data_IF_363841475931
#
_entry.id   IF_363841475931
#
_cell.length_a   1.000
_cell.length_b   1.000
_cell.length_c   1.000
_cell.angle_alpha   90.00
_cell.angle_beta   90.00
_cell.angle_gamma   90.00
#
_symmetry.space_group_name_H-M   'P 1'
#
loop_
_entity.id
_entity.type
_entity.pdbx_description
1 polymer ?
#
# COMPACT_ATOMS: atom_id res chain seq x y z
N UNK A 1 -0.01 -1.61 -22.13
CA UNK A 1 -1.77 -1.28 -21.15
C UNK A 1 -1.10 0.13 -21.03
N UNK A 2 -2.22 1.44 -20.55
CA UNK A 2 -1.38 2.48 -20.24
C UNK A 2 -2.16 2.72 -18.56
N UNK A 3 -0.95 2.96 -17.54
CA UNK A 3 -1.54 2.94 -16.14
C UNK A 3 -1.28 4.11 -15.73
N UNK A 4 -2.22 4.29 -14.77
CA UNK A 4 -1.89 5.83 -14.27
C UNK A 4 -1.24 5.29 -12.58
N UNK A 5 -0.51 6.43 -11.94
CA UNK A 5 -0.02 5.65 -10.93
C UNK A 5 -0.44 6.59 -10.08
N UNK A 6 -1.24 6.54 -9.13
CA UNK A 6 -1.79 6.79 -7.76
C UNK A 6 -0.35 6.98 -6.68
N UNK A 7 0.47 8.06 -6.32
CA UNK A 7 0.82 7.70 -5.09
C UNK A 7 0.57 8.25 -3.79
N UNK A 8 0.57 7.85 -2.84
CA UNK A 8 0.28 7.99 -1.69
C UNK A 8 0.58 8.95 -0.65
N UNK A 9 0.16 10.21 -0.32
CA UNK A 9 0.72 11.11 0.35
C UNK A 9 2.12 10.88 1.19
N UNK A 10 1.71 9.56 1.77
CA UNK A 10 2.95 9.18 2.66
C UNK A 10 3.73 8.33 2.00
N UNK A 11 4.00 8.16 0.64
CA UNK A 11 4.93 7.89 -0.31
C UNK A 11 5.61 8.52 -0.55
N UNK A 12 4.50 9.73 -1.41
CA UNK A 12 5.35 10.79 -1.88
C UNK A 12 6.59 11.96 -1.19
N UNK A 13 5.75 12.00 0.02
CA UNK A 13 6.13 12.83 0.78
C UNK A 13 7.79 12.03 2.31
N UNK A 14 7.91 11.11 2.18
CA UNK A 14 8.81 10.41 2.77
C UNK A 14 9.62 8.89 2.23
N UNK A 15 8.71 8.46 1.77
CA UNK A 15 9.46 7.35 0.66
C UNK A 15 9.26 7.26 -0.52
N UNK A 16 9.81 8.19 -1.52
CA UNK A 16 9.90 8.51 -2.96
C UNK A 16 10.22 7.16 -3.59
N UNK A 17 10.83 6.07 -3.20
CA UNK A 17 11.27 5.43 -3.49
C UNK A 17 10.18 3.81 -3.86
N UNK A 18 9.08 3.91 -2.97
CA UNK A 18 7.80 3.36 -3.42
C UNK A 18 7.61 3.52 -4.79
N UNK A 19 6.88 4.78 -5.06
CA UNK A 19 6.50 5.23 -6.45
C UNK A 19 7.59 5.17 -7.45
N UNK A 20 8.82 5.34 -7.56
CA UNK A 20 9.90 4.90 -8.49
C UNK A 20 10.08 3.66 -8.74
N UNK A 21 9.86 2.75 -8.01
CA UNK A 21 10.01 1.60 -7.55
C UNK A 21 8.62 1.10 -8.77
N UNK A 22 7.40 1.30 -8.52
CA UNK A 22 6.05 0.59 -8.72
C UNK A 22 6.46 1.13 -10.80
N UNK A 23 7.07 2.11 -11.03
CA UNK A 23 6.80 2.82 -12.30
C UNK A 23 8.18 1.95 -13.14
N UNK A 24 9.56 1.66 -12.35
CA UNK A 24 10.49 1.07 -12.80
C UNK A 24 9.75 -0.46 -13.17
N UNK A 25 9.07 -1.19 -12.27
CA UNK A 25 8.37 -2.31 -12.35
C UNK A 25 7.47 -2.69 -13.49
N UNK A 26 6.41 -1.91 -13.84
CA UNK A 26 5.46 -1.46 -14.42
C UNK A 26 6.28 -1.35 -16.22
N UNK A 27 7.16 -0.67 -15.96
CA UNK A 27 7.68 -0.20 -17.17
C UNK A 27 8.86 -1.39 -18.07
N UNK A 28 9.40 -2.24 -16.97
CA UNK A 28 9.85 -3.95 -17.03
C UNK A 28 9.14 -4.30 -17.82
N UNK A 29 7.80 -4.62 -17.48
CA UNK A 29 6.68 -5.53 -17.61
C UNK A 29 6.02 -5.04 -18.81
N UNK A 30 6.24 -4.03 -19.95
CA UNK A 30 6.46 -3.57 -20.71
C UNK A 30 4.81 -2.55 -21.09
N UNK A 31 4.95 -1.97 -19.83
CA UNK A 31 3.26 -0.84 -19.97
C UNK A 31 4.30 0.38 -19.47
N UNK A 32 3.40 1.72 -20.31
CA UNK A 32 3.41 2.72 -19.80
C UNK A 32 3.07 3.19 -18.68
N UNK A 33 3.60 4.08 -17.92
CA UNK A 33 3.39 4.47 -16.85
C UNK A 33 3.04 6.10 -16.83
N UNK A 34 1.55 6.73 -16.86
CA UNK A 34 0.95 8.15 -16.44
C UNK A 34 1.70 8.45 -14.66
N UNK A 35 1.62 9.20 -14.63
CA UNK A 35 2.03 9.96 -13.11
C UNK A 35 0.90 11.67 -13.25
N UNK A 36 -0.69 11.78 -13.26
CA UNK A 36 -1.26 12.51 -12.68
C UNK A 36 -0.40 13.40 -12.25
N UNK A 37 0.24 14.97 -11.94
CA UNK A 37 0.66 15.66 -11.39
C UNK A 37 -0.14 16.21 -10.16
N UNK A 38 -2.00 16.57 -10.17
CA UNK A 38 -2.59 17.12 -9.69
C UNK A 38 -3.48 15.85 -8.63
N UNK A 39 -2.61 14.89 -9.06
CA UNK A 39 -3.39 13.93 -7.45
C UNK A 39 -2.44 14.75 -6.04
N UNK A 40 -3.31 14.59 -5.18
CA UNK A 40 -3.69 14.65 -3.71
C UNK A 40 -3.50 13.44 -3.09
N UNK A 41 -4.30 13.90 -1.77
CA UNK A 41 -4.29 12.24 -0.81
C UNK A 41 -5.66 11.68 -1.12
N UNK A 42 -5.44 10.76 -0.86
CA UNK A 42 -7.02 9.22 -1.12
C UNK A 42 -8.06 10.09 -0.09
N UNK A 43 -7.80 11.10 1.27
CA UNK A 43 -8.80 11.25 2.05
C UNK A 43 -9.00 9.83 3.43
N UNK A 44 -8.11 9.51 3.25
CA UNK A 44 -8.47 7.40 4.15
C UNK A 44 -8.41 8.64 5.48
N UNK A 45 -7.08 9.33 5.60
CA UNK A 45 -6.81 9.64 7.26
C UNK A 45 -8.05 10.61 8.07
N UNK A 46 -8.71 11.45 7.22
CA UNK A 46 -9.88 12.02 7.44
C UNK A 46 -11.01 10.66 7.77
N UNK A 47 -11.22 10.32 6.74
CA UNK A 47 -12.83 9.21 6.49
C UNK A 47 -12.27 8.44 8.00
N UNK A 48 -11.38 8.07 8.06
CA UNK A 48 -11.52 6.93 9.61
C UNK A 48 -11.35 7.93 10.82
N UNK A 49 -10.79 9.23 10.56
CA UNK A 49 -11.39 9.84 11.43
C UNK A 49 -12.73 10.58 12.02
N UNK A 50 -13.15 10.14 11.41
CA UNK A 50 -14.76 10.62 11.09
C UNK A 50 -14.90 12.39 10.25
N UNK A 51 -13.78 13.02 9.89
CA UNK A 51 -14.18 13.84 9.15
C UNK A 51 -14.76 13.89 7.80
N UNK A 52 -15.30 13.33 7.74
CA UNK A 52 -15.57 13.41 6.43
C UNK A 52 -15.73 14.54 5.47
N UNK A 53 -16.41 15.65 6.15
CA UNK A 53 -16.67 16.74 5.18
C UNK A 53 -15.49 17.24 4.65
N UNK A 54 -13.94 17.30 5.61
CA UNK A 54 -12.97 17.18 5.17
C UNK A 54 -12.52 16.57 3.93
N UNK A 55 -13.19 15.23 4.05
CA UNK A 55 -12.31 14.39 2.93
C UNK A 55 -13.08 14.53 1.58
N UNK A 56 -14.58 15.04 1.56
CA UNK A 56 -15.00 15.44 0.34
C UNK A 56 -14.40 16.04 -0.72
N UNK A 57 -13.70 16.86 -0.62
CA UNK A 57 -12.65 17.77 -1.52
C UNK A 57 -11.49 17.01 -2.04
N UNK A 58 -11.17 15.96 -1.13
CA UNK A 58 -10.10 15.07 -1.69
C UNK A 58 -10.78 13.87 -2.43
N UNK A 59 -12.00 13.58 -2.02
CA UNK A 59 -12.44 12.53 -2.88
C UNK A 59 -12.86 12.87 -4.53
N UNK A 60 -13.66 14.52 -4.39
CA UNK A 60 -13.31 15.32 -5.91
C UNK A 60 -12.59 15.16 -6.80
N UNK A 61 -11.29 15.55 -5.71
CA UNK A 61 -9.95 15.90 -6.48
C UNK A 61 -9.56 14.06 -7.03
N UNK A 62 -9.62 13.15 -6.25
CA UNK A 62 -9.19 12.09 -6.91
C UNK A 62 -10.04 11.84 -8.33
N UNK A 63 -11.05 11.80 -7.85
CA UNK A 63 -11.92 11.56 -9.18
C UNK A 63 -11.99 12.34 -10.29
N UNK A 64 -11.54 13.65 -10.44
CA UNK A 64 -11.49 14.55 -11.24
C UNK A 64 -10.10 14.70 -12.13
N UNK A 65 -9.37 13.72 -11.41
CA UNK A 65 -7.73 13.38 -12.14
C UNK A 65 -7.91 12.19 -12.82
N UNK A 66 -8.40 11.23 -12.04
CA UNK A 66 -8.16 9.59 -12.63
C UNK A 66 -9.80 9.25 -13.21
N UNK A 67 -10.24 9.73 -13.79
CA UNK A 67 -12.17 9.96 -13.89
C UNK A 67 -11.89 9.22 -15.53
N UNK A 68 -10.95 9.87 -16.33
CA UNK A 68 -10.14 9.64 -17.55
C UNK A 68 -9.01 8.93 -17.76
N UNK A 69 -8.57 7.98 -16.67
CA UNK A 69 -7.34 6.66 -16.36
C UNK A 69 -8.09 5.84 -16.88
N UNK A 70 -7.64 4.65 -17.45
CA UNK A 70 -8.26 3.05 -17.96
C UNK A 70 -7.93 2.43 -16.55
N UNK A 71 -6.67 2.36 -16.29
CA UNK A 71 -6.40 1.75 -15.17
C UNK A 71 -5.74 2.34 -14.03
N UNK A 72 -5.60 2.19 -13.03
CA UNK A 72 -5.10 2.91 -11.85
C UNK A 72 -4.40 2.01 -10.88
N UNK A 73 -3.12 2.55 -10.62
CA UNK A 73 -2.39 1.92 -9.67
C UNK A 73 -1.96 2.25 -8.64
N UNK A 74 -2.45 1.65 -7.36
CA UNK A 74 -2.01 2.39 -6.27
C UNK A 74 -1.14 1.33 -5.57
N UNK A 75 0.29 1.82 -5.31
CA UNK A 75 0.86 1.07 -4.61
C UNK A 75 0.88 1.31 -2.72
N UNK A 76 -0.26 0.69 -2.33
CA UNK A 76 -1.29 1.14 -0.56
C UNK A 76 -2.48 0.26 -0.59
N UNK A 77 -2.56 -0.68 0.10
CA UNK A 77 -3.85 -1.57 -0.19
C UNK A 77 -4.45 -0.45 1.08
N UNK A 78 -4.20 0.40 1.75
CA UNK A 78 -5.23 1.37 2.76
C UNK A 78 -5.67 2.54 2.03
N UNK A 79 -5.27 2.69 1.29
CA UNK A 79 -5.44 3.95 0.17
C UNK A 79 -6.12 3.72 -1.13
N UNK A 80 -5.89 2.45 -1.58
CA UNK A 80 -6.99 2.02 -2.37
C UNK A 80 -8.39 0.78 -1.68
N UNK A 81 -8.28 0.45 -1.07
CA UNK A 81 -9.45 0.30 0.15
C UNK A 81 -10.07 1.70 0.07
N UNK A 82 -9.92 2.94 0.81
CA UNK A 82 -10.22 4.14 0.74
C UNK A 82 -11.30 4.50 -0.90
N UNK A 83 -10.49 4.53 -1.49
CA UNK A 83 -10.71 4.67 -2.81
C UNK A 83 -11.89 4.10 -3.04
N UNK A 84 -12.50 2.66 -3.07
CA UNK A 84 -13.30 1.92 -3.28
C UNK A 84 -14.43 1.76 -2.56
N UNK A 85 -13.51 2.14 -1.52
CA UNK A 85 -14.85 1.63 -0.26
C UNK A 85 -15.71 2.73 0.41
N UNK A 86 -14.65 4.06 0.42
CA UNK A 86 -15.30 5.12 0.76
C UNK A 86 -15.59 6.20 0.35
N UNK A 87 -14.88 6.84 -1.00
CA UNK A 87 -15.14 7.53 -1.20
C UNK A 87 -17.15 8.07 -1.93
N UNK A 88 -17.05 7.05 -2.64
CA UNK A 88 -18.73 7.31 -2.98
C UNK A 88 -19.67 7.42 -1.81
N UNK A 89 -19.08 6.85 -0.59
CA UNK A 89 -20.21 6.97 0.48
C UNK A 89 -19.73 8.31 1.33
N UNK A 90 -18.87 9.27 0.73
CA UNK A 90 -18.78 10.53 1.38
C UNK A 90 -19.40 11.31 0.47
N UNK A 91 -19.30 10.96 -0.83
CA UNK A 91 -20.18 11.72 -1.66
C UNK A 91 -21.38 11.61 -1.38
N UNK A 92 -22.24 10.45 -1.22
CA UNK A 92 -23.70 10.16 -0.83
C UNK A 92 -23.96 11.31 0.60
N UNK A 93 -22.84 11.27 1.72
CA UNK A 93 -23.18 11.83 2.58
C UNK A 93 -23.41 12.78 2.58
N UNK A 94 -22.82 13.95 1.79
CA UNK A 94 -23.07 15.08 1.62
C UNK A 94 -24.16 15.64 0.35
N UNK A 95 -25.10 14.40 -0.32
CA UNK A 95 -26.03 14.82 -1.61
C UNK A 95 -25.31 15.03 -2.75
N UNK A 96 -24.17 14.61 -3.55
CA UNK A 96 -23.61 14.38 -4.34
C UNK A 96 -23.92 13.40 -5.26
N UNK A 97 -25.09 12.65 -5.36
CA UNK A 97 -25.05 11.71 -5.78
C UNK A 97 -24.60 11.43 -7.02
N UNK A 98 -23.86 12.14 -7.97
CA UNK A 98 -23.75 12.85 -9.52
C UNK A 98 -21.92 12.05 -9.06
N UNK A 99 -21.32 12.87 -7.94
CA UNK A 99 -19.67 12.64 -7.45
C UNK A 99 -20.08 10.96 -7.46
N UNK A 100 -20.26 10.51 -6.70
CA UNK A 100 -20.95 9.17 -6.03
C UNK A 100 -20.71 8.36 -7.56
N UNK A 101 -21.33 8.28 -8.20
CA UNK A 101 -21.43 7.69 -9.52
C UNK A 101 -20.24 7.76 -10.06
N UNK A 102 -19.39 9.03 -10.21
CA UNK A 102 -18.40 9.17 -11.17
C UNK A 102 -17.14 8.74 -10.12
N UNK A 103 -17.22 8.88 -8.66
CA UNK A 103 -16.42 7.79 -7.72
C UNK A 103 -16.47 6.14 -8.16
N UNK A 104 -17.82 5.85 -7.73
CA UNK A 104 -17.81 4.12 -8.31
C UNK A 104 -17.06 4.00 -9.46
N UNK A 105 -17.43 4.90 -10.53
CA UNK A 105 -16.65 4.30 -11.80
C UNK A 105 -15.33 4.41 -11.89
N UNK A 106 -14.64 5.32 -11.09
CA UNK A 106 -13.04 4.85 -10.86
C UNK A 106 -12.36 4.41 -10.17
N UNK A 107 -13.49 3.69 -8.82
CA UNK A 107 -13.32 2.71 -8.26
C UNK A 107 -12.94 1.69 -8.43
N UNK A 108 -13.66 1.12 -9.86
CA UNK A 108 -13.53 -0.18 -10.29
C UNK A 108 -12.41 -0.79 -11.17
N UNK A 109 -11.95 0.82 -11.49
CA UNK A 109 -10.66 0.48 -12.20
C UNK A 109 -9.26 0.48 -11.36
N UNK A 110 -9.48 1.00 -10.10
CA UNK A 110 -8.61 1.56 -9.01
C UNK A 110 -8.14 0.11 -8.70
N UNK A 111 -6.61 -0.18 -8.60
CA UNK A 111 -6.08 -1.37 -8.03
C UNK A 111 -5.33 -1.52 -7.05
N UNK A 112 -5.28 -1.94 -6.11
CA UNK A 112 -3.60 -2.09 -5.21
C UNK A 112 -2.80 -2.96 -6.50
N UNK A 113 -0.92 -2.54 -5.69
CA UNK A 113 -0.35 -3.61 -7.00
C UNK A 113 -0.55 -4.62 -7.14
N UNK A 114 -0.54 -5.23 -6.07
CA UNK A 114 -0.30 -6.95 -5.76
C UNK A 114 -1.84 -7.20 -6.68
N UNK A 115 -3.28 -6.58 -6.75
CA UNK A 115 -4.34 -7.07 -7.21
C UNK A 115 -3.77 -6.50 -8.58
N UNK A 116 -3.46 -5.62 -9.31
CA UNK A 116 -3.30 -5.16 -10.42
C UNK A 116 -2.07 -6.03 -11.70
N UNK A 117 -0.77 -6.86 -10.83
CA UNK A 117 -0.13 -7.61 -11.27
C UNK A 117 -0.68 -8.87 -11.43
N UNK A 118 -0.89 -9.21 -10.53
CA UNK A 118 -1.71 -10.92 -10.39
C UNK A 118 -3.18 -11.11 -11.33
N UNK A 119 -4.38 -9.92 -11.13
CA UNK A 119 -5.11 -10.21 -11.81
C UNK A 119 -5.28 -9.88 -12.88
N UNK A 120 -4.78 -8.29 -12.92
CA UNK A 120 -5.05 -7.98 -14.38
C UNK A 120 -4.07 -8.49 -15.41
N UNK A 121 -2.67 -8.41 -15.03
CA UNK A 121 -1.79 -8.45 -16.10
C UNK A 121 -1.34 -9.83 -16.07
N UNK A 122 -1.86 -10.91 -14.80
CA UNK A 122 -2.10 -12.23 -15.26
C UNK A 122 -0.37 -12.75 -14.96
N UNK A 123 0.29 -11.71 -14.09
CA UNK A 123 2.04 -12.02 -13.82
C UNK A 123 2.03 -12.01 -12.52
N UNK A 124 2.99 -13.41 -11.89
CA UNK A 124 2.99 -13.75 -10.59
C UNK A 124 4.54 -13.79 -10.48
N UNK A 125 5.56 -13.64 -11.41
CA UNK A 125 6.42 -13.67 -11.51
C UNK A 125 7.16 -12.52 -12.54
N UNK A 126 7.69 -11.55 -12.11
CA UNK A 126 8.01 -10.34 -12.49
C UNK A 126 9.77 -10.10 -12.31
N UNK A 127 10.30 -11.20 -12.45
CA UNK A 127 11.81 -11.45 -12.34
C UNK A 127 12.70 -10.43 -11.94
N UNK A 128 11.95 -10.36 -10.46
CA UNK A 128 12.86 -10.00 -9.28
C UNK A 128 13.89 -10.74 -8.97
N UNK A 129 14.94 -9.96 -8.30
CA UNK A 129 16.03 -10.73 -7.40
C UNK A 129 16.25 -9.90 -6.14
N UNK A 130 16.13 -10.55 -5.29
CA UNK A 130 16.08 -10.22 -3.64
C UNK A 130 16.96 -11.16 -2.46
N UNK A 131 17.71 -11.20 -2.73
CA UNK A 131 19.14 -12.46 -1.71
C UNK A 131 18.76 -11.85 -0.07
N UNK A 132 17.94 -11.69 0.67
CA UNK A 132 17.49 -11.46 1.78
C UNK A 132 16.48 -12.73 2.21
N UNK A 133 16.63 -12.77 3.75
CA UNK A 133 15.38 -13.28 4.44
C UNK A 133 14.24 -12.49 4.78
N UNK A 134 13.63 -12.34 4.66
CA UNK A 134 11.92 -11.50 4.00
C UNK A 134 10.86 -11.93 4.97
N UNK A 135 10.01 -11.24 6.12
CA UNK A 135 9.05 -11.82 6.15
C UNK A 135 7.81 -10.78 6.22
N UNK A 136 6.55 -10.87 5.86
CA UNK A 136 5.38 -10.51 5.07
C UNK A 136 4.33 -9.85 6.21
N UNK A 137 4.07 -8.52 6.09
CA UNK A 137 2.96 -7.93 7.26
C UNK A 137 1.56 -8.02 5.71
N UNK A 138 0.87 -8.40 6.08
CA UNK A 138 -0.19 -8.44 4.93
C UNK A 138 -1.46 -6.88 5.71
N UNK A 139 -0.97 -6.41 5.88
CA UNK A 139 -1.56 -4.85 6.37
C UNK A 139 -3.20 -5.02 6.78
N UNK A 140 -3.73 -4.21 7.83
CA UNK A 140 -4.77 -4.53 8.32
C UNK A 140 -6.29 -4.43 6.49
N UNK A 141 -5.83 -2.80 6.14
CA UNK A 141 -6.63 -2.67 4.71
C UNK A 141 -6.47 -3.69 3.76
N UNK A 142 -5.46 -4.47 3.68
CA UNK A 142 -5.17 -5.07 2.07
C UNK A 142 -6.23 -6.58 2.56
N UNK A 143 -5.47 -7.03 3.86
CA UNK A 143 -6.60 -8.35 4.22
C UNK A 143 -7.88 -8.24 4.34
N UNK A 144 -8.51 -7.43 5.25
CA UNK A 144 -9.69 -7.21 5.90
C UNK A 144 -11.00 -6.32 4.46
N UNK A 145 -10.33 -5.43 4.06
CA UNK A 145 -10.91 -4.31 3.19
C UNK A 145 -11.18 -4.94 1.95
N UNK A 146 -9.69 -4.66 1.11
CA UNK A 146 -9.54 -5.05 -0.27
C UNK A 146 -9.64 -6.92 -0.48
N UNK A 147 -9.53 -7.36 1.10
CA UNK A 147 -9.15 -8.97 0.94
C UNK A 147 -8.09 -9.45 -0.71
N UNK A 148 -7.36 -8.57 -0.88
CA UNK A 148 -5.92 -9.29 -1.52
C UNK A 148 -5.78 -10.68 -1.81
N UNK A 149 -5.47 -11.41 0.00
CA UNK A 149 -5.69 -12.59 0.04
C UNK A 149 -4.07 -12.71 -0.41
N UNK A 150 -3.63 -14.02 -1.20
CA UNK A 150 -2.26 -14.93 -1.21
C UNK A 150 -1.28 -13.88 -2.30
N UNK A 151 -2.10 -13.06 -3.24
CA UNK A 151 -1.51 -12.40 -4.01
C UNK A 151 -0.08 -11.73 -3.96
N UNK A 152 -0.03 -11.38 -2.96
CA UNK A 152 1.06 -10.57 -2.49
C UNK A 152 2.35 -11.72 -2.01
N UNK A 153 1.91 -12.68 -1.42
CA UNK A 153 2.89 -14.24 -1.15
C UNK A 153 3.40 -14.66 -2.47
N UNK A 154 2.43 -14.77 -3.40
CA UNK A 154 2.63 -15.27 -5.01
C UNK A 154 3.71 -14.65 -5.54
N UNK A 155 3.46 -13.42 -5.61
CA UNK A 155 4.69 -12.63 -6.00
C UNK A 155 6.10 -12.56 -5.08
N UNK A 156 5.99 -12.45 -3.70
CA UNK A 156 7.26 -12.65 -3.11
C UNK A 156 7.93 -14.21 -3.40
N UNK A 157 7.28 -15.18 -3.49
CA UNK A 157 7.34 -16.76 -3.91
C UNK A 157 8.33 -16.71 -5.06
N UNK A 158 7.91 -15.63 -5.89
CA UNK A 158 8.75 -16.01 -8.03
C UNK A 158 9.75 -14.82 -7.68
N UNK A 159 9.88 -14.17 -6.05
CA UNK A 159 11.60 -13.55 -6.17
C UNK A 159 12.57 -14.38 -6.00
N UNK A 160 13.69 -14.23 -7.18
CA UNK A 160 14.63 -14.80 -7.12
C UNK A 160 15.66 -14.69 -5.63
N UNK A 161 16.38 -15.77 -4.94
CA UNK A 161 17.41 -15.10 -3.70
C UNK A 161 16.43 -15.23 -2.51
N UNK A 162 15.11 -14.58 -2.79
CA UNK A 162 15.01 -14.66 -1.55
C UNK A 162 14.60 -15.93 -0.58
N UNK A 163 14.66 -15.52 0.98
CA UNK A 163 14.53 -16.48 1.88
C UNK A 163 13.01 -16.20 2.86
N UNK A 164 11.80 -16.68 2.21
CA UNK A 164 10.44 -16.12 2.87
C UNK A 164 10.19 -16.46 4.00
N UNK A 165 10.00 -16.33 5.13
CA UNK A 165 9.61 -16.58 6.38
C UNK A 165 8.44 -16.46 6.63
N UNK A 166 7.62 -17.39 7.39
CA UNK A 166 6.16 -16.90 7.89
C UNK A 166 6.34 -15.86 8.87
N UNK A 167 4.94 -14.57 9.19
CA UNK A 167 5.00 -13.71 10.01
C UNK A 167 4.04 -14.32 11.37
N UNK A 168 4.75 -14.97 12.73
CA UNK A 168 3.58 -15.40 13.84
C UNK A 168 2.61 -14.04 13.77
N UNK A 169 1.37 -14.57 13.94
CA UNK A 169 0.19 -13.61 13.89
C UNK A 169 0.04 -12.54 12.72
N UNK A 170 0.45 -12.48 11.90
CA UNK A 170 1.09 -11.72 10.46
C UNK A 170 -0.87 -10.70 10.46
N UNK A 171 -1.53 -11.48 10.66
CA UNK A 171 -2.98 -10.69 10.51
C UNK A 171 -3.65 -9.84 11.75
N UNK A 172 -2.85 -9.65 12.83
CA UNK A 172 -2.44 -8.71 13.88
C UNK A 172 -2.22 -7.38 13.63
N UNK A 173 -2.94 -6.17 13.67
CA UNK A 173 -2.57 -4.76 13.09
C UNK A 173 -1.26 -4.34 13.74
N UNK A 174 -0.48 -3.45 12.68
CA UNK A 174 0.68 -3.27 13.36
C UNK A 174 0.74 -1.70 14.65
N UNK A 175 -0.97 -1.73 14.44
CA UNK A 175 -1.12 0.07 15.56
C UNK A 175 -1.20 1.23 14.86
N UNK A 176 -0.68 1.49 13.37
CA UNK A 176 -0.53 2.41 12.83
C UNK A 176 -2.50 3.56 12.79
N UNK A 177 -2.65 3.12 12.33
CA UNK A 177 -4.30 3.58 12.35
C UNK A 177 -4.39 5.04 11.77
N UNK A 178 -3.27 5.80 10.59
CA UNK A 178 -3.16 6.70 11.09
C UNK A 178 -3.29 7.88 11.91
N UNK A 179 -4.29 8.57 12.14
CA UNK A 179 -4.22 9.60 13.67
C UNK A 179 -4.83 8.89 14.81
N UNK A 180 -4.80 7.99 14.76
CA UNK A 180 -5.07 6.55 15.56
C UNK A 180 -3.82 6.45 16.63
N UNK A 181 -2.66 6.33 15.93
CA UNK A 181 -1.31 6.21 16.76
C UNK A 181 -1.06 7.86 17.42
N UNK A 182 -1.16 9.15 16.98
CA UNK A 182 -1.30 10.09 17.71
C UNK A 182 -2.11 10.11 19.08
N UNK A 183 -3.23 10.16 18.50
CA UNK A 183 -4.80 10.19 19.55
C UNK A 183 -5.26 8.82 20.59
N UNK A 184 -4.66 8.11 20.15
CA UNK A 184 -4.32 6.73 21.04
C UNK A 184 -3.08 6.10 21.32
N UNK A 185 -1.96 7.27 21.56
CA UNK A 185 -0.54 6.56 21.70
C UNK A 185 -0.11 5.24 21.95
N UNK A 186 -0.56 5.24 23.37
CA UNK A 186 -0.45 3.98 24.28
C UNK A 186 -0.64 2.83 23.93
N UNK A 187 -1.91 2.74 23.16
CA UNK A 187 -2.36 1.47 22.77
C UNK A 187 -1.75 1.09 21.31
N UNK A 188 -1.86 2.44 20.89
CA UNK A 188 -0.70 2.19 19.17
C UNK A 188 0.68 1.62 19.76
N UNK A 189 1.14 1.88 20.51
CA UNK A 189 2.41 1.71 20.99
C UNK A 189 2.64 0.30 21.42
N UNK A 190 1.55 -0.25 22.37
CA UNK A 190 1.15 -1.59 22.91
C UNK A 190 1.18 -2.20 21.79
N UNK A 191 0.23 -2.22 20.70
CA UNK A 191 -0.14 -2.80 19.26
C UNK A 191 1.32 -2.99 18.53
N UNK A 192 2.20 -2.17 18.42
CA UNK A 192 3.17 -1.71 17.64
C UNK A 192 4.32 -2.80 18.14
N UNK A 193 4.30 -2.83 19.95
CA UNK A 193 5.63 -3.97 20.58
C UNK A 193 5.33 -5.25 20.15
N UNK A 194 3.85 -5.67 20.56
CA UNK A 194 3.56 -6.80 19.82
C UNK A 194 3.82 -7.48 18.04
N UNK A 195 3.63 -6.51 17.62
CA UNK A 195 3.78 -6.70 16.14
C UNK A 195 5.14 -6.72 15.52
N UNK A 196 6.03 -6.16 16.79
CA UNK A 196 7.44 -6.05 16.38
C UNK A 196 8.29 -7.31 16.93
N UNK A 197 7.49 -8.04 18.25
CA UNK A 197 8.02 -9.25 18.84
C UNK A 197 7.78 -10.04 17.81
N UNK A 198 6.52 -10.35 17.23
CA UNK A 198 6.36 -11.40 16.00
C UNK A 198 7.42 -10.91 14.71
N UNK A 199 7.76 -10.15 14.50
CA UNK A 199 8.90 -9.69 13.28
C UNK A 199 9.93 -10.14 13.79
N UNK A 200 10.44 -9.64 15.45
CA UNK A 200 11.96 -10.30 15.44
C UNK A 200 11.93 -11.69 15.93
N UNK A 201 10.70 -12.59 15.80
CA UNK A 201 10.54 -13.72 16.28
C UNK A 201 11.40 -14.95 15.20
N UNK A 202 10.79 -13.82 13.83
CA UNK A 202 11.55 -14.61 12.68
C UNK A 202 12.60 -14.73 12.36
N UNK A 203 13.36 -13.81 12.82
CA UNK A 203 14.68 -14.14 12.41
C UNK A 203 15.12 -13.16 11.02
N UNK A 204 14.12 -12.47 10.67
CA UNK A 204 14.14 -11.71 9.25
C UNK A 204 14.94 -10.37 9.52
N UNK A 205 15.74 -10.36 8.09
CA UNK A 205 16.48 -9.27 7.88
C UNK A 205 15.73 -8.03 7.52
N UNK A 206 14.45 -8.15 6.82
CA UNK A 206 13.66 -7.25 6.27
C UNK A 206 12.49 -7.65 6.18
N UNK A 207 11.45 -7.24 6.95
CA UNK A 207 9.93 -6.60 7.07
C UNK A 207 9.39 -6.24 6.04
N UNK A 208 8.63 -6.85 5.24
CA UNK A 208 7.73 -6.45 3.79
C UNK A 208 6.25 -5.55 3.98
N UNK A 209 5.60 -4.93 3.12
CA UNK A 209 4.65 -5.09 3.32
C UNK A 209 4.08 -4.32 2.53
N UNK A 210 2.91 -4.15 2.25
CA UNK A 210 1.96 -3.23 0.70
C UNK A 210 1.57 -1.86 1.15
N UNK A 211 2.02 -1.42 2.48
CA UNK A 211 1.94 0.04 2.77
C UNK A 211 2.75 0.37 3.29
N UNK A 212 3.33 1.90 2.95
CA UNK A 212 4.21 2.52 3.83
C UNK A 212 4.10 2.90 5.00
N UNK A 213 2.54 2.97 5.52
CA UNK A 213 2.66 3.76 6.76
C UNK A 213 2.37 2.47 7.98
N UNK A 214 2.21 1.34 7.33
CA UNK A 214 2.50 0.31 8.34
C UNK A 214 4.38 0.49 8.68
N UNK A 215 4.82 -0.04 7.58
CA UNK A 215 6.36 0.30 7.37
C UNK A 215 6.95 1.35 8.05
N UNK A 216 6.05 2.44 8.15
CA UNK A 216 7.02 3.19 8.88
C UNK A 216 7.33 3.53 10.10
N UNK A 217 5.71 2.79 11.16
CA UNK A 217 5.94 2.56 12.19
C UNK A 217 6.41 1.13 12.73
N UNK A 218 5.67 0.33 12.13
CA UNK A 218 7.17 -0.89 12.43
C UNK A 218 8.83 -0.55 12.03
N UNK A 219 9.12 -0.17 11.43
CA UNK A 219 10.56 0.28 11.34
C UNK A 219 11.03 1.10 12.32
N UNK A 220 9.99 1.99 12.12
CA UNK A 220 10.42 3.15 13.49
C UNK A 220 10.87 2.54 14.89
N UNK A 221 9.70 1.46 15.00
CA UNK A 221 10.16 0.56 16.69
C UNK A 221 11.37 -0.10 16.55
N UNK A 222 11.57 -1.05 15.24
CA UNK A 222 12.71 -1.64 15.29
C UNK A 222 14.24 -0.62 15.47
N UNK A 223 13.60 0.22 14.56
CA UNK A 223 15.16 1.58 14.35
C UNK A 223 15.80 1.92 15.99
N UNK A 224 13.87 1.90 17.08
CA UNK A 224 14.86 2.86 18.06
C UNK A 224 15.42 1.36 19.18
N UNK A 225 14.65 0.36 18.93
CA UNK A 225 15.49 -1.45 19.51
C UNK A 225 16.65 -1.35 18.64
N UNK A 226 17.14 -0.44 18.08
CA UNK A 226 18.70 -1.51 17.06
C UNK A 226 18.25 -2.55 16.50
N UNK A 227 17.52 -3.25 16.06
CA UNK A 227 17.05 -4.50 15.71
C UNK A 227 17.51 -4.90 14.60
N UNK A 228 18.16 -4.05 13.66
CA UNK A 228 19.08 -4.67 12.54
C UNK A 228 18.23 -5.04 11.41
N UNK A 229 16.94 -5.43 11.70
CA UNK A 229 15.72 -5.80 10.91
C UNK A 229 15.28 -4.20 10.09
N UNK A 230 14.97 -4.64 8.89
CA UNK A 230 14.75 -3.29 7.71
C UNK A 230 13.36 -3.29 7.26
N UNK A 231 12.98 -2.40 7.07
CA UNK A 231 11.65 -2.13 6.34
C UNK A 231 11.55 -1.26 4.73
N UNK A 232 11.02 -2.58 3.79
CA UNK A 232 11.15 -2.49 2.28
C UNK A 232 9.99 -2.69 2.23
N UNK A 233 9.15 -1.51 1.31
CA UNK A 233 8.11 -1.93 0.57
C UNK A 233 8.25 -2.91 -0.56
N UNK A 234 6.52 -3.51 -0.39
CA UNK A 234 6.80 -4.59 -1.22
C UNK A 234 7.22 -4.03 -2.96
N UNK A 235 6.77 -3.14 -3.25
CA UNK A 235 7.06 -2.35 -4.97
C UNK A 235 8.37 -2.58 -4.93
N UNK A 236 9.46 -2.33 -3.65
CA UNK A 236 11.04 -2.15 -4.13
C UNK A 236 11.32 -3.53 -4.25
N UNK A 237 10.99 -4.34 -3.40
CA UNK A 237 11.30 -6.06 -3.30
C UNK A 237 11.08 -6.14 -5.24
N UNK A 238 9.80 -5.73 -5.44
CA UNK A 238 9.34 -7.05 -6.80
C UNK A 238 10.22 -5.51 -8.09
N UNK A 239 10.63 -4.32 -7.70
CA UNK A 239 11.42 -3.46 -8.69
C UNK A 239 12.95 -4.13 -8.74
N UNK A 240 13.14 -4.66 -7.39
CA UNK A 240 14.57 -4.75 -7.58
C UNK A 240 15.49 -5.95 -8.72
N UNK A 241 16.79 -5.83 -8.92
CA UNK A 241 17.24 -6.65 -9.80
C UNK A 241 18.74 -7.31 -9.70
N UNK A 242 19.41 -8.05 -10.18
CA UNK A 242 20.86 -8.43 -9.92
C UNK A 242 21.40 -7.02 -10.44
N UNK A 243 21.04 -6.78 -11.04
CA UNK A 243 21.86 -4.89 -11.97
C UNK A 243 21.47 -3.92 -11.00
N UNK A 244 20.41 -4.18 -10.09
CA UNK A 244 20.39 -2.49 -9.16
C UNK A 244 20.90 -2.74 -7.53
N UNK A 245 22.22 -3.24 -7.44
CA UNK A 245 23.37 -3.14 -6.82
C UNK A 245 24.15 -2.10 -7.43
#
# INVERSE_FOLDING_TARGET
MRIALFVTCLADGLFPGVGRATVRLLERLGHEVVFPREQTCCGQMHTNTGYLREALPLVRRYVDVFEDCEVVVVPSGSCTGSVRHQHAMVARRFGDEALARRAEAVAARTFELSELLVDVLGVADVGAYYPHRVTYHPTCHSLRLLRVGDRPLRLLRNVAGIDLVELPDAEVCCGFGGTFAVKNGAVSTAMLADKMRSVLATGAEVCTAGDSSCLMHIGGGLSRLNAGTATVHLAEILASTRESR
#
